data_IF_571554929460
#
_entry.id   IF_571554929460
#
_cell.length_a   1.000
_cell.length_b   1.000
_cell.length_c   1.000
_cell.angle_alpha   90.00
_cell.angle_beta   90.00
_cell.angle_gamma   90.00
#
_symmetry.space_group_name_H-M   'P 1'
#
loop_
_entity.id
_entity.type
_entity.pdbx_description
1 polymer ?
#
# COMPACT_ATOMS: atom_id res chain seq x y z
N UNK A 1 -15.12 -14.32 7.96
CA UNK A 1 -14.67 -13.71 8.96
C UNK A 1 -12.76 -12.61 8.19
N UNK A 2 -12.48 -13.59 7.44
CA UNK A 2 -10.92 -13.14 6.70
C UNK A 2 -10.80 -12.40 6.07
N UNK A 3 -12.93 -11.97 5.18
CA UNK A 3 -13.00 -11.08 4.45
C UNK A 3 -13.49 -9.92 5.46
N UNK A 4 -13.57 -9.59 6.43
CA UNK A 4 -13.71 -8.46 7.08
C UNK A 4 -12.63 -7.73 7.38
N UNK A 5 -11.63 -8.96 7.68
CA UNK A 5 -10.19 -8.51 8.46
C UNK A 5 -9.38 -7.70 6.90
N UNK A 6 -9.64 -8.44 5.83
CA UNK A 6 -9.33 -7.43 4.40
C UNK A 6 -9.76 -6.22 4.23
N UNK A 7 -10.59 -5.93 4.27
CA UNK A 7 -11.85 -4.88 4.32
C UNK A 7 -10.96 -3.70 5.03
N UNK A 8 -11.48 -4.26 6.32
CA UNK A 8 -11.04 -3.38 7.77
C UNK A 8 -9.24 -2.77 7.52
N UNK A 9 -8.13 -3.96 7.33
CA UNK A 9 -6.60 -3.47 6.58
C UNK A 9 -6.87 -2.47 5.64
N UNK A 10 -7.97 -2.84 4.80
CA UNK A 10 -7.37 -1.69 3.31
C UNK A 10 -8.17 -0.32 3.86
N UNK A 11 -9.52 -0.19 4.78
CA UNK A 11 -9.79 1.23 5.16
C UNK A 11 -8.94 1.58 5.85
N UNK A 12 -8.16 0.81 7.16
CA UNK A 12 -7.00 1.69 7.81
C UNK A 12 -5.69 2.00 6.80
N UNK A 13 -5.77 1.30 5.95
CA UNK A 13 -4.25 1.57 5.11
C UNK A 13 -4.80 2.77 4.27
N UNK A 14 -5.77 3.23 3.65
CA UNK A 14 -6.69 4.37 3.32
C UNK A 14 -6.24 5.06 4.08
N UNK A 15 -7.32 5.56 5.36
CA UNK A 15 -6.87 6.33 6.46
C UNK A 15 -5.32 6.36 6.46
N UNK A 16 -5.02 5.53 6.56
CA UNK A 16 -3.01 6.07 7.21
C UNK A 16 -2.75 7.16 6.07
N UNK A 17 -2.85 6.45 4.99
CA UNK A 17 -2.45 7.65 3.61
C UNK A 17 -3.10 8.54 3.66
N UNK A 18 -4.48 9.23 4.22
CA UNK A 18 -5.24 10.45 4.33
C UNK A 18 -4.55 11.12 5.23
N UNK A 19 -4.45 10.75 6.37
CA UNK A 19 -4.09 11.18 7.59
C UNK A 19 -2.60 11.52 7.25
N UNK A 20 -1.68 11.09 6.74
CA UNK A 20 -0.76 11.31 6.16
C UNK A 20 -0.32 12.67 5.45
N UNK A 21 -0.92 12.39 4.23
CA UNK A 21 -1.22 13.30 3.58
C UNK A 21 -1.66 14.52 4.12
N UNK A 22 -2.51 14.38 5.02
CA UNK A 22 -3.25 16.04 5.45
C UNK A 22 -2.25 16.70 6.41
N UNK A 23 -1.45 15.47 6.94
CA UNK A 23 -0.20 15.56 8.18
C UNK A 23 0.58 16.86 7.17
N UNK A 24 1.12 16.50 6.20
CA UNK A 24 2.22 16.75 5.28
C UNK A 24 1.68 18.20 4.71
N UNK A 25 0.38 18.43 4.30
CA UNK A 25 -0.26 19.80 3.94
C UNK A 25 -0.21 20.42 5.19
N UNK A 26 0.02 20.36 6.52
CA UNK A 26 -0.76 20.89 7.82
C UNK A 26 -2.25 21.07 7.82
N UNK A 27 -2.91 20.50 7.35
CA UNK A 27 -4.55 20.13 7.20
C UNK A 27 -4.94 19.28 8.10
N UNK A 28 -4.15 18.66 9.21
CA UNK A 28 -4.28 17.61 9.61
C UNK A 28 -5.40 17.68 11.12
N UNK A 29 -6.45 17.26 11.17
CA UNK A 29 -7.94 17.58 12.44
C UNK A 29 -6.75 17.02 13.62
N UNK A 30 -5.45 15.94 13.73
CA UNK A 30 -5.24 15.47 14.61
C UNK A 30 -4.05 16.01 15.73
N UNK A 31 -3.81 15.56 16.78
CA UNK A 31 -2.37 16.17 17.51
C UNK A 31 -1.47 16.12 16.97
N UNK A 32 -0.33 16.93 17.05
CA UNK A 32 0.90 17.31 16.82
C UNK A 32 1.49 15.72 16.95
N UNK A 33 1.37 15.13 18.35
CA UNK A 33 2.21 14.08 18.87
C UNK A 33 1.42 12.72 17.79
N UNK A 34 0.27 12.60 17.85
CA UNK A 34 -0.66 11.69 17.31
C UNK A 34 -0.05 11.47 15.64
N UNK A 35 0.17 12.83 15.04
CA UNK A 35 0.49 13.15 13.50
C UNK A 35 1.73 12.67 13.46
N UNK A 36 3.09 12.91 14.53
CA UNK A 36 3.65 11.86 13.96
C UNK A 36 4.16 10.75 14.19
N UNK A 37 3.73 9.91 14.88
CA UNK A 37 3.45 8.73 15.10
C UNK A 37 2.59 7.84 13.65
N UNK A 38 1.53 8.26 13.18
CA UNK A 38 0.79 8.41 12.02
C UNK A 38 1.82 8.76 10.65
N UNK A 39 2.69 9.94 10.74
CA UNK A 39 3.73 9.55 9.59
C UNK A 39 4.61 9.17 10.01
N UNK A 40 5.48 8.79 10.61
CA UNK A 40 6.23 7.49 10.96
C UNK A 40 5.88 6.16 10.09
N UNK A 41 4.61 5.44 10.50
CA UNK A 41 3.88 4.41 10.40
C UNK A 41 3.81 4.39 8.78
N UNK A 42 3.54 6.06 8.28
CA UNK A 42 3.07 6.08 6.96
C UNK A 42 4.63 5.73 6.15
N UNK A 43 5.46 6.03 6.59
CA UNK A 43 7.14 6.53 6.41
C UNK A 43 7.81 4.95 6.33
N UNK A 44 7.23 3.96 6.79
CA UNK A 44 7.57 2.53 7.11
C UNK A 44 6.63 1.48 5.64
N UNK A 45 5.18 1.82 5.52
CA UNK A 45 4.50 1.19 5.45
C UNK A 45 5.03 1.52 3.53
N UNK A 46 5.36 2.66 3.29
CA UNK A 46 5.89 3.14 2.17
C UNK A 46 7.10 2.70 1.95
N UNK A 47 8.37 2.33 3.06
CA UNK A 47 8.92 1.44 2.59
C UNK A 47 9.13 -0.01 2.23
N UNK A 48 8.02 -0.70 2.43
CA UNK A 48 7.52 -2.22 2.83
C UNK A 48 6.81 -2.14 1.48
N UNK A 49 6.24 -1.68 0.92
CA UNK A 49 5.84 -1.40 -0.22
C UNK A 49 6.55 -1.28 -1.65
N UNK A 50 7.96 -0.52 -1.32
CA UNK A 50 8.51 0.27 -2.35
C UNK A 50 9.52 -1.33 -2.78
N UNK A 51 9.92 -1.74 -1.29
CA UNK A 51 10.88 -2.83 -1.53
C UNK A 51 10.01 -4.48 -2.28
N UNK A 52 8.54 -4.04 -1.81
CA UNK A 52 7.84 -5.43 -2.54
C UNK A 52 7.39 -4.42 -4.14
N UNK A 53 7.28 -3.72 -4.37
CA UNK A 53 7.51 -3.13 -5.63
C UNK A 53 8.85 -3.55 -6.73
N UNK A 54 9.73 -3.21 -5.71
CA UNK A 54 11.00 -3.34 -6.71
C UNK A 54 11.50 -5.01 -6.20
N UNK A 55 10.97 -5.89 -5.82
CA UNK A 55 10.99 -7.30 -5.94
C UNK A 55 10.55 -8.33 -6.90
N UNK A 56 8.89 -7.61 -7.06
CA UNK A 56 8.31 -7.93 -7.62
C UNK A 56 8.16 -7.46 -9.47
N UNK A 57 8.45 -6.66 -9.61
CA UNK A 57 8.23 -5.93 -10.58
C UNK A 57 8.53 -6.74 -12.41
N UNK A 58 9.62 -6.87 -11.86
CA UNK A 58 10.43 -8.03 -13.18
C UNK A 58 9.61 -9.39 -13.13
N UNK A 59 9.36 -10.05 -11.83
CA UNK A 59 8.39 -11.24 -11.65
C UNK A 59 7.18 -11.22 -12.32
N UNK A 60 6.36 -9.54 -12.43
CA UNK A 60 5.45 -9.42 -12.69
C UNK A 60 5.35 -9.27 -14.26
N UNK A 61 6.22 -8.06 -14.49
CA UNK A 61 6.18 -8.12 -16.02
C UNK A 61 6.38 -9.45 -16.77
N UNK A 62 7.49 -10.20 -16.42
CA UNK A 62 7.54 -11.44 -17.27
C UNK A 62 6.72 -12.49 -17.23
N UNK A 63 5.68 -12.49 -16.31
CA UNK A 63 5.04 -13.73 -16.00
C UNK A 63 3.32 -12.70 -16.21
N UNK A 64 3.17 -11.48 -16.37
CA UNK A 64 1.85 -11.14 -17.17
C UNK A 64 2.28 -10.39 -18.14
N UNK A 65 2.66 -9.86 -18.47
CA UNK A 65 3.30 -9.07 -19.60
C UNK A 65 2.81 -7.75 -19.47
N UNK A 66 2.22 -6.94 -18.13
CA UNK A 66 1.99 -6.05 -18.02
C UNK A 66 3.18 -5.39 -17.05
N UNK A 67 2.79 -3.70 -16.84
CA UNK A 67 4.10 -3.00 -16.02
C UNK A 67 3.43 -2.89 -14.73
N UNK A 68 4.29 -3.54 -13.77
CA UNK A 68 3.53 -3.31 -12.28
C UNK A 68 3.35 -1.47 -11.89
N UNK A 69 2.29 -1.38 -11.29
CA UNK A 69 2.17 0.37 -10.80
C UNK A 69 2.23 0.61 -9.40
N UNK A 70 3.08 1.43 -8.84
CA UNK A 70 3.40 1.45 -7.53
C UNK A 70 2.61 1.80 -6.91
N UNK A 71 1.76 3.01 -7.36
CA UNK A 71 0.07 3.29 -6.50
C UNK A 71 -0.59 1.88 -6.13
N UNK A 72 -0.80 1.62 -6.96
CA UNK A 72 -1.66 0.00 -6.74
C UNK A 72 -1.00 -0.46 -5.68
N UNK A 73 0.38 -1.01 -5.67
CA UNK A 73 1.38 -1.69 -5.04
C UNK A 73 0.94 -0.77 -3.30
N UNK A 74 1.08 0.50 -3.49
CA UNK A 74 0.65 1.22 -2.50
C UNK A 74 -0.53 1.12 -1.65
N UNK A 75 -1.78 0.75 -2.49
CA UNK A 75 -3.37 0.49 -1.87
C UNK A 75 -3.17 -0.90 -1.65
N UNK A 76 -2.83 -1.38 -2.16
CA UNK A 76 -3.11 -2.95 -2.32
C UNK A 76 -1.87 -4.36 -2.27
N UNK A 77 -0.72 -3.62 -1.96
CA UNK A 77 0.31 -4.20 -1.89
C UNK A 77 0.21 -5.90 -2.62
N UNK A 78 0.36 -6.87 -1.67
CA UNK A 78 0.30 -8.24 -2.35
C UNK A 78 -0.97 -8.82 -2.81
N UNK A 79 -2.21 -7.93 -2.39
CA UNK A 79 -3.35 -8.11 -3.41
C UNK A 79 -3.51 -7.34 -4.45
N UNK A 80 -3.00 -6.74 -5.35
CA UNK A 80 -2.69 -6.00 -5.94
C UNK A 80 -1.95 -7.81 -7.37
N UNK A 81 -1.44 -7.74 -7.30
CA UNK A 81 -0.11 -8.45 -7.95
C UNK A 81 -0.23 -9.79 -7.83
N UNK A 82 -0.46 -10.76 -6.63
CA UNK A 82 -1.18 -11.86 -6.36
C UNK A 82 -1.72 -12.65 -7.47
N UNK A 83 -2.75 -11.97 -7.26
CA UNK A 83 -4.22 -12.45 -8.22
C UNK A 83 -3.71 -12.66 -9.51
N UNK A 84 -3.10 -11.65 -10.01
CA UNK A 84 -2.91 -11.70 -11.56
C UNK A 84 -1.83 -12.36 -11.82
N UNK A 85 -0.76 -12.52 -11.06
CA UNK A 85 0.24 -13.47 -11.29
C UNK A 85 0.02 -15.06 -10.83
N UNK A 86 -1.67 -15.53 -10.56
CA UNK A 86 -2.14 -17.02 -10.41
C UNK A 86 -2.87 -17.13 -11.52
N UNK A 87 -3.61 -15.44 -12.04
CA UNK A 87 -4.18 -16.43 -13.01
C UNK A 87 -3.33 -16.25 -14.70
N UNK A 88 -2.08 -15.35 -14.59
CA UNK A 88 -1.15 -15.52 -15.37
C UNK A 88 -0.48 -16.95 -15.76
N UNK A 89 -0.28 -17.67 -14.85
CA UNK A 89 0.29 -18.81 -14.33
C UNK A 89 -0.67 -20.36 -15.36
N UNK A 90 -1.88 -19.83 -15.33
CA UNK A 90 -2.24 -20.96 -15.97
C UNK A 90 -2.86 -20.86 -17.68
#
# INVERSE_FOLDING_TARGET
MLNVVIYSLKALLTGLWIFATLGLLSLSPLPTEVQFYVSLLACIALLVHFIEFFAMKTKFKNQSGLEMNFLQTMLWGFGYWLPILKSSAK
#
